data_IF_922724488689
#
_entry.id   IF_922724488689
#
_cell.length_a   1.000
_cell.length_b   1.000
_cell.length_c   1.000
_cell.angle_alpha   90.00
_cell.angle_beta   90.00
_cell.angle_gamma   90.00
#
_symmetry.space_group_name_H-M   'P 1'
#
loop_
_entity.id
_entity.type
_entity.pdbx_description
1 polymer ?
#
# COMPACT_ATOMS: atom_id res chain seq x y z
N UNK A 1 -29.35 -10.79 -10.14
CA UNK A 1 -28.54 -11.52 -9.15
C UNK A 1 -27.09 -11.86 -9.77
N UNK A 2 -26.82 -12.77 -10.76
CA UNK A 2 -25.29 -13.01 -11.32
C UNK A 2 -24.68 -11.44 -11.18
N UNK A 3 -25.13 -10.30 -11.72
CA UNK A 3 -24.12 -9.06 -11.91
C UNK A 3 -23.72 -8.56 -10.78
N UNK A 4 -24.49 -8.78 -9.95
CA UNK A 4 -24.12 -8.24 -8.28
C UNK A 4 -23.22 -8.76 -7.45
N UNK A 5 -23.71 -10.33 -7.63
CA UNK A 5 -22.35 -11.62 -7.12
C UNK A 5 -21.11 -11.13 -8.03
N UNK A 6 -21.03 -10.85 -9.42
CA UNK A 6 -19.42 -10.81 -9.86
C UNK A 6 -19.70 -9.75 -9.36
N UNK A 7 -19.89 -8.46 -9.47
CA UNK A 7 -19.37 -6.67 -9.13
C UNK A 7 -19.09 -6.77 -7.69
N UNK A 8 -19.98 -7.72 -6.56
CA UNK A 8 -18.89 -7.94 -5.40
C UNK A 8 -18.01 -8.16 -4.68
N UNK A 9 -17.97 -9.49 -5.68
CA UNK A 9 -16.84 -10.63 -5.36
C UNK A 9 -15.67 -9.77 -6.41
N UNK A 10 -16.00 -8.90 -7.36
CA UNK A 10 -14.73 -8.77 -7.80
C UNK A 10 -14.46 -7.66 -7.08
N UNK A 11 -14.94 -6.89 -6.65
CA UNK A 11 -14.46 -5.70 -5.19
C UNK A 11 -14.01 -6.13 -4.71
N UNK A 12 -14.49 -6.89 -3.77
CA UNK A 12 -13.53 -7.85 -2.78
C UNK A 12 -12.30 -8.30 -3.05
N UNK A 13 -12.22 -9.12 -4.33
CA UNK A 13 -11.18 -9.57 -5.06
C UNK A 13 -9.90 -8.40 -5.44
N UNK A 14 -10.26 -7.08 -5.77
CA UNK A 14 -9.76 -6.04 -5.58
C UNK A 14 -9.18 -6.09 -4.13
N UNK A 15 -9.98 -5.40 -3.51
CA UNK A 15 -9.73 -5.36 -1.94
C UNK A 15 -8.75 -6.34 -1.87
N UNK A 16 -9.03 -8.08 -1.29
CA UNK A 16 -7.87 -8.62 -1.19
C UNK A 16 -6.25 -8.33 -1.42
N UNK A 17 -6.17 -8.49 -3.38
CA UNK A 17 -5.15 -8.81 -3.82
C UNK A 17 -4.20 -6.86 -3.41
N UNK A 18 -5.05 -5.58 -3.50
CA UNK A 18 -4.79 -4.33 -3.16
C UNK A 18 -4.20 -4.44 -1.84
N UNK A 19 -4.98 -4.83 -0.80
CA UNK A 19 -4.28 -5.44 0.64
C UNK A 19 -2.84 -6.10 0.76
N UNK A 20 -2.64 -7.45 -0.02
CA UNK A 20 -1.91 -8.13 -0.17
C UNK A 20 -0.49 -7.77 -1.02
N UNK A 21 -1.05 -6.78 -1.82
CA UNK A 21 0.17 -5.84 -2.71
C UNK A 21 0.93 -5.04 -1.57
N UNK A 22 0.23 -4.57 -0.79
CA UNK A 22 1.02 -3.58 0.19
C UNK A 22 1.88 -4.79 1.17
N UNK A 23 1.74 -5.57 1.37
CA UNK A 23 2.11 -6.57 2.77
C UNK A 23 3.66 -7.43 1.98
N UNK A 24 4.45 -6.52 1.77
CA UNK A 24 6.05 -7.09 1.24
C UNK A 24 5.77 -8.25 0.42
N UNK A 25 4.44 -9.02 -0.09
CA UNK A 25 4.26 -10.10 -1.18
C UNK A 25 4.51 -9.16 -2.23
N UNK A 26 5.10 -9.70 -3.42
CA UNK A 26 5.29 -8.94 -4.73
C UNK A 26 4.10 -8.94 -5.09
N UNK A 27 2.72 -8.70 -5.32
CA UNK A 27 1.75 -8.49 -5.77
C UNK A 27 1.22 -7.06 -6.63
N UNK A 28 1.24 -7.13 -8.00
CA UNK A 28 0.88 -6.06 -8.64
C UNK A 28 -0.35 -5.23 -8.83
N UNK A 29 -0.78 -4.55 -7.67
CA UNK A 29 -2.13 -4.30 -7.68
C UNK A 29 -2.81 -2.97 -8.56
N UNK A 30 -1.60 -2.40 -9.52
CA UNK A 30 -1.82 -1.69 -10.75
C UNK A 30 -2.29 -2.40 -11.91
N UNK A 31 -2.00 -3.60 -12.10
CA UNK A 31 -2.33 -4.54 -13.12
C UNK A 31 -3.93 -5.10 -12.83
N UNK A 32 -4.36 -4.95 -11.55
CA UNK A 32 -5.49 -5.29 -11.53
C UNK A 32 -6.72 -4.17 -11.35
N UNK A 33 -5.99 -2.99 -10.84
CA UNK A 33 -6.82 -1.87 -11.18
C UNK A 33 -7.01 -1.26 -12.86
N UNK A 34 -5.74 -1.68 -13.58
CA UNK A 34 -5.94 -1.19 -14.56
C UNK A 34 -6.80 -2.20 -15.67
N UNK A 35 -6.52 -3.61 -14.86
CA UNK A 35 -7.84 -4.30 -15.39
C UNK A 35 -9.37 -4.15 -14.94
N UNK A 36 -9.43 -3.50 -13.76
CA UNK A 36 -11.11 -3.40 -13.53
C UNK A 36 -11.67 -2.20 -14.23
N UNK A 37 -10.51 -0.97 -14.56
CA UNK A 37 -11.18 -0.18 -15.41
C UNK A 37 -11.82 -0.43 -16.86
N UNK A 38 -10.34 -1.49 -17.94
CA UNK A 38 -10.66 -2.06 -19.27
C UNK A 38 -12.29 -2.79 -18.90
N UNK A 39 -12.69 -3.69 -18.06
CA UNK A 39 -13.03 -4.17 -17.87
C UNK A 39 -15.02 -3.47 -17.54
N UNK A 40 -14.50 -1.99 -17.59
CA UNK A 40 -15.40 -1.12 -17.62
C UNK A 40 -16.35 -1.04 -15.64
N UNK A 41 -15.55 -1.25 -15.16
CA UNK A 41 -15.83 -1.31 -13.72
C UNK A 41 -15.88 0.59 -13.03
N UNK A 42 -16.88 0.67 -12.32
CA UNK A 42 -16.87 2.07 -11.73
C UNK A 42 -15.49 2.36 -11.31
N UNK A 43 -14.86 3.99 -12.36
CA UNK A 43 -13.33 4.19 -11.39
C UNK A 43 -13.50 4.86 -10.07
N UNK A 44 -14.84 5.07 -9.41
CA UNK A 44 -14.58 6.14 -8.46
C UNK A 44 -14.54 4.83 -6.93
N UNK A 45 -15.34 3.43 -7.74
CA UNK A 45 -15.43 2.33 -6.90
C UNK A 45 -14.40 1.73 -6.88
N UNK A 46 -13.01 1.42 -8.03
CA UNK A 46 -11.99 1.40 -8.10
C UNK A 46 -11.12 1.67 -7.27
N UNK A 47 -11.07 2.89 -7.22
CA UNK A 47 -10.27 4.14 -6.79
C UNK A 47 -10.58 3.71 -5.00
N UNK A 48 -11.51 3.84 -4.83
CA UNK A 48 -11.58 3.67 -3.40
C UNK A 48 -11.93 2.45 -2.51
N UNK A 49 -12.30 1.55 -3.39
CA UNK A 49 -11.32 0.48 -2.77
C UNK A 49 -10.39 -0.39 -2.50
N UNK A 50 -9.38 0.15 -4.08
CA UNK A 50 -7.94 -0.19 -3.96
C UNK A 50 -7.09 0.42 -2.87
N UNK A 51 -7.56 1.58 -2.81
CA UNK A 51 -7.03 2.61 -2.02
C UNK A 51 -6.87 2.35 -0.48
N UNK A 52 -8.58 1.86 -0.59
CA UNK A 52 -8.35 1.18 1.03
C UNK A 52 -7.80 0.37 1.23
N UNK A 53 -7.97 -0.85 0.62
CA UNK A 53 -7.23 -2.34 0.18
C UNK A 53 -5.37 -1.72 0.96
N UNK A 54 -4.84 -0.94 -0.22
CA UNK A 54 -3.48 -0.98 0.37
C UNK A 54 -3.10 -0.47 1.33
N UNK A 55 -3.78 1.36 1.49
CA UNK A 55 -3.75 1.70 2.55
C UNK A 55 -3.47 0.52 4.27
N UNK A 56 -4.62 -0.09 4.09
CA UNK A 56 -4.59 -1.17 5.25
C UNK A 56 -3.52 -2.30 5.04
N UNK A 57 -2.98 -2.14 3.74
CA UNK A 57 -2.08 -3.00 3.75
C UNK A 57 -0.79 -3.09 4.54
N UNK A 58 -0.68 -1.56 4.00
CA UNK A 58 0.96 -1.13 4.29
C UNK A 58 0.89 -0.50 6.01
N UNK A 59 -0.41 -0.10 6.70
CA UNK A 59 -0.41 0.27 7.62
C UNK A 59 -0.40 -1.25 8.54
N UNK A 60 -0.46 -2.56 8.22
CA UNK A 60 -0.41 -3.47 8.76
C UNK A 60 0.66 -4.36 8.70
N UNK A 61 1.75 -3.89 7.82
CA UNK A 61 3.30 -3.68 7.65
C UNK A 61 3.85 -2.60 8.94
N UNK A 62 2.99 -1.69 8.54
CA UNK A 62 3.35 -0.55 9.40
C UNK A 62 3.47 -1.31 11.22
N UNK A 63 2.50 -1.88 11.39
CA UNK A 63 1.91 -2.34 12.80
C UNK A 63 2.80 -3.54 12.98
N UNK A 64 2.86 -4.45 12.00
CA UNK A 64 4.05 -5.11 12.23
C UNK A 64 5.72 -4.72 12.71
N UNK A 65 5.87 -3.69 12.38
CA UNK A 65 6.88 -3.57 12.46
C UNK A 65 7.15 -2.27 14.17
N UNK A 66 6.02 -1.83 14.51
CA UNK A 66 5.89 -1.18 15.14
C UNK A 66 5.62 -1.93 16.22
N UNK A 67 5.15 -3.21 16.95
CA UNK A 67 4.38 -3.93 17.78
C UNK A 67 5.63 -4.94 17.91
N UNK A 68 6.20 -5.25 17.03
CA UNK A 68 6.71 -6.18 16.58
C UNK A 68 8.09 -6.67 17.28
N UNK A 69 8.57 -7.86 18.27
CA UNK A 69 10.32 -8.06 19.24
C UNK A 69 11.35 -7.41 17.70
N UNK A 70 12.73 -7.12 18.02
CA UNK A 70 13.38 -6.73 17.39
C UNK A 70 14.01 -7.98 16.85
N UNK A 71 13.86 -9.31 17.56
CA UNK A 71 14.90 -10.58 17.02
C UNK A 71 13.81 -11.04 16.22
N UNK A 72 12.67 -11.27 16.23
CA UNK A 72 11.45 -11.34 14.98
C UNK A 72 11.65 -10.57 14.00
N UNK A 73 11.31 -9.47 14.01
CA UNK A 73 11.85 -8.58 12.43
C UNK A 73 13.05 -8.46 12.23
N UNK A 74 14.80 -8.89 12.94
CA UNK A 74 15.63 -9.03 12.45
C UNK A 74 15.53 -10.43 11.55
N UNK A 75 14.92 -11.71 11.95
CA UNK A 75 15.06 -12.41 11.86
C UNK A 75 14.49 -12.78 10.51
N UNK A 76 13.13 -11.96 10.12
CA UNK A 76 12.35 -11.98 9.16
C UNK A 76 12.23 -11.08 7.72
N UNK A 77 12.69 -9.68 8.80
CA UNK A 77 12.36 -8.85 7.69
C UNK A 77 14.14 -8.48 7.52
N UNK A 78 15.38 -9.26 7.67
CA UNK A 78 16.60 -8.78 7.80
C UNK A 78 16.97 -7.90 6.65
N UNK A 79 16.59 -8.67 5.37
CA UNK A 79 17.01 -8.09 3.94
C UNK A 79 16.29 -6.70 3.82
N UNK A 80 14.91 -6.41 4.47
CA UNK A 80 14.56 -5.24 3.94
C UNK A 80 15.00 -4.11 4.98
N UNK A 81 15.43 -4.48 6.38
CA UNK A 81 15.86 -3.60 7.60
C UNK A 81 17.09 -3.17 6.33
N UNK A 82 18.18 -4.16 6.15
CA UNK A 82 19.44 -3.46 5.42
C UNK A 82 19.28 -2.91 4.67
N UNK A 83 18.41 -3.06 4.06
CA UNK A 83 18.23 -2.09 2.63
C UNK A 83 17.35 -0.74 2.87
N UNK A 84 16.49 -0.68 3.98
CA UNK A 84 16.12 0.71 4.98
C UNK A 84 17.44 1.66 5.30
N UNK A 85 18.29 0.98 5.99
CA UNK A 85 19.91 1.14 6.66
C UNK A 85 20.69 1.98 5.89
N UNK A 86 20.56 1.45 4.86
CA UNK A 86 21.27 1.78 2.97
C UNK A 86 20.96 3.43 3.04
N UNK A 87 19.27 3.68 2.89
CA UNK A 87 19.14 4.96 2.88
C UNK A 87 18.73 5.91 4.02
N UNK A 88 19.22 5.52 5.20
CA UNK A 88 19.78 6.13 6.61
C UNK A 88 18.86 7.38 6.60
N UNK A 89 16.94 7.09 6.64
CA UNK A 89 16.09 8.01 6.57
C UNK A 89 15.77 8.42 8.19
N UNK A 90 16.23 9.76 8.33
CA UNK A 90 15.59 10.23 9.19
C UNK A 90 13.64 10.44 9.75
N UNK A 91 13.03 9.03 9.71
CA UNK A 91 12.01 8.99 10.19
C UNK A 91 11.22 10.02 11.18
N UNK A 92 11.76 10.13 12.23
CA UNK A 92 11.24 11.08 13.02
C UNK A 92 11.30 12.63 12.51
N UNK A 93 11.73 13.06 11.51
CA UNK A 93 11.87 14.40 11.15
C UNK A 93 10.84 14.24 9.52
N UNK A 94 11.47 13.18 9.01
CA UNK A 94 10.60 13.38 7.54
C UNK A 94 9.52 12.43 7.18
N UNK A 95 9.08 11.74 8.58
CA UNK A 95 7.97 10.58 8.26
C UNK A 95 6.66 11.17 7.37
N UNK A 96 6.21 12.10 7.58
CA UNK A 96 5.34 12.62 6.78
C UNK A 96 5.76 11.94 5.16
N UNK A 97 6.61 12.12 4.54
CA UNK A 97 6.70 12.03 3.48
C UNK A 97 6.98 10.86 2.72
N UNK A 98 8.21 10.37 3.60
CA UNK A 98 8.15 8.57 3.35
C UNK A 98 7.14 7.74 3.91
N UNK A 99 5.91 8.40 4.75
CA UNK A 99 4.25 7.64 4.60
C UNK A 99 3.96 8.06 3.15
N UNK A 100 3.73 9.06 2.49
CA UNK A 100 3.36 9.57 1.14
C UNK A 100 3.92 8.75 0.45
N UNK A 101 5.67 8.94 0.15
CA UNK A 101 6.05 7.74 -0.91
C UNK A 101 5.55 6.03 -0.64
N UNK A 102 5.17 6.06 0.16
CA UNK A 102 4.98 4.45 0.39
C UNK A 102 4.27 3.81 -0.91
N UNK A 103 3.58 4.47 -1.88
CA UNK A 103 2.77 4.30 -2.90
C UNK A 103 3.51 3.96 -3.90
N UNK A 104 5.44 4.42 -4.11
CA UNK A 104 6.50 4.03 -4.93
C UNK A 104 6.37 2.40 -5.41
N UNK A 105 6.30 1.77 -6.55
CA UNK A 105 6.40 0.72 -6.83
C UNK A 105 7.68 0.11 -6.17
N UNK A 106 7.63 -1.32 -5.92
CA UNK A 106 8.67 -2.12 -5.19
C UNK A 106 9.63 -1.44 -3.91
N UNK A 107 9.58 -0.01 -3.57
CA UNK A 107 10.74 0.37 -2.26
C UNK A 107 9.20 0.98 -1.15
N UNK A 108 8.13 1.32 -1.87
CA UNK A 108 7.20 2.09 -0.85
C UNK A 108 6.77 1.03 0.41
N UNK A 109 6.74 -0.11 0.04
CA UNK A 109 6.35 -0.87 1.88
C UNK A 109 7.48 -0.76 2.68
N UNK A 110 8.76 -0.96 2.41
CA UNK A 110 9.72 -0.72 3.17
C UNK A 110 9.82 0.72 3.73
N UNK A 111 9.03 1.57 3.34
CA UNK A 111 9.24 3.11 3.99
C UNK A 111 7.79 2.51 5.10
N UNK A 112 6.94 1.91 4.54
CA UNK A 112 5.62 1.28 5.83
C UNK A 112 6.57 1.05 7.00
N UNK A 113 7.40 0.12 6.23
CA UNK A 113 8.18 -0.93 7.43
C UNK A 113 9.35 0.23 8.52
N UNK A 114 9.97 1.11 7.49
CA UNK A 114 10.59 1.67 8.53
C UNK A 114 10.16 2.59 9.27
N UNK A 115 8.57 3.44 8.63
CA UNK A 115 7.86 4.04 9.50
C UNK A 115 7.48 3.35 11.22
N UNK A 116 7.38 2.29 10.97
CA UNK A 116 6.86 0.89 12.32
C UNK A 116 8.14 0.69 13.19
N UNK A 117 9.19 0.79 12.39
CA UNK A 117 10.19 0.80 13.45
C UNK A 117 10.85 1.86 14.13
N UNK A 118 10.86 2.75 13.21
CA UNK A 118 10.98 4.74 14.08
C UNK A 118 9.67 4.72 14.82
N UNK A 119 9.41 4.22 14.94
CA UNK A 119 7.72 4.43 15.73
C UNK A 119 7.25 5.80 15.53
N UNK A 120 6.63 5.97 14.22
CA UNK A 120 6.18 7.34 13.89
C UNK A 120 4.58 7.84 14.22
N UNK A 121 4.41 8.35 14.30
CA UNK A 121 2.91 9.01 14.81
C UNK A 121 2.29 7.86 13.85
N UNK A 122 1.06 6.86 13.82
CA UNK A 122 0.22 6.81 13.84
C UNK A 122 -1.05 6.87 12.56
N UNK A 123 -1.50 8.08 13.19
CA UNK A 123 -2.61 8.89 12.52
C UNK A 123 -1.93 9.70 11.37
N UNK A 124 -0.74 10.13 11.53
CA UNK A 124 0.44 10.89 10.25
C UNK A 124 0.57 9.90 9.57
N UNK A 125 0.90 8.46 9.46
CA UNK A 125 1.41 7.09 9.02
C UNK A 125 0.24 6.82 7.75
N UNK A 126 -1.11 6.63 8.94
CA UNK A 126 -2.35 6.64 8.23
C UNK A 126 -3.11 7.05 7.36
N UNK A 127 -2.45 9.12 7.47
CA UNK A 127 -3.20 9.97 6.49
C UNK A 127 -1.92 9.99 5.05
N UNK A 128 -1.53 9.88 5.64
CA UNK A 128 -0.23 10.08 4.19
C UNK A 128 0.27 8.50 3.35
N UNK A 129 0.06 7.95 4.20
CA UNK A 129 0.36 6.35 3.17
C UNK A 129 -1.27 6.48 2.69
N UNK A 130 -2.17 6.75 3.00
CA UNK A 130 -3.86 6.93 2.02
C UNK A 130 -3.46 7.81 1.41
N UNK A 131 -2.74 8.93 0.94
CA UNK A 131 -3.19 10.09 0.61
C UNK A 131 -1.94 9.49 -0.92
N UNK A 132 -1.03 8.67 -0.68
CA UNK A 132 0.42 8.58 -1.67
C UNK A 132 -0.82 7.42 -2.15
N UNK A 133 -0.93 6.72 -1.74
CA UNK A 133 -1.92 5.29 -2.25
C UNK A 133 -3.04 5.78 -3.15
N UNK A 134 -3.67 6.17 -3.02
CA UNK A 134 -4.77 7.25 -3.48
C UNK A 134 -4.18 7.97 -5.08
N UNK A 135 -3.28 8.82 -4.98
CA UNK A 135 -2.44 9.50 -5.82
C UNK A 135 -2.13 8.55 -7.11
N UNK A 136 -1.34 7.39 -6.16
CA UNK A 136 -0.90 6.43 -7.63
C UNK A 136 -2.27 5.93 -8.13
N UNK A 137 -3.18 4.83 -6.98
CA UNK A 137 -4.63 4.78 -8.20
C UNK A 137 -4.88 5.89 -8.85
N UNK A 138 -5.49 6.85 -8.70
CA UNK A 138 -5.51 8.19 -9.35
C UNK A 138 -5.18 8.12 -10.70
N UNK A 139 -3.88 8.28 -9.88
CA UNK A 139 -2.97 8.75 -11.91
C UNK A 139 -2.77 7.41 -13.11
N UNK A 140 -3.33 6.10 -12.47
CA UNK A 140 -3.38 4.86 -12.88
C UNK A 140 -4.48 4.59 -13.58
N UNK A 141 -5.71 5.41 -12.68
CA UNK A 141 -6.83 5.15 -13.67
C UNK A 141 -7.00 6.69 -14.67
N UNK A 142 -6.39 7.80 -14.43
CA UNK A 142 -6.19 8.87 -15.19
C UNK A 142 -5.69 7.95 -16.88
N UNK A 143 -4.28 7.66 -16.44
CA UNK A 143 -4.13 7.30 -18.09
C UNK A 143 -5.12 6.01 -18.80
N UNK A 144 -5.24 5.40 -17.85
CA UNK A 144 -6.26 4.00 -18.17
C UNK A 144 -7.67 4.69 -19.20
N UNK A 145 -8.27 5.45 -18.31
CA UNK A 145 -9.08 6.23 -19.38
C UNK A 145 -8.69 7.03 -20.38
N UNK A 146 -7.21 6.70 -20.72
CA UNK A 146 -6.90 8.70 -21.81
C UNK A 146 -6.23 7.42 -22.70
N UNK A 147 -6.16 6.32 -22.89
CA UNK A 147 -5.75 5.41 -23.59
C UNK A 147 -6.91 4.64 -24.19
#
# INVERSE_FOLDING_TARGET
MFDFLYNDISYLGLFIVSFLSSTLLPLASEAFVLGFIKLQFNPIFVLSIATLGNSLGSLSTYALAYYGKEKILEKYFSQSLKKLEKFNINYTKFGSIFAFLSFLPLVGDLFALGLGFAKYSFLKSAFFISLGKLSRYAFIIFIANSL
#
